data_IF_155915848421
#
_entry.id   IF_155915848421
#
_cell.length_a   1.000
_cell.length_b   1.000
_cell.length_c   1.000
_cell.angle_alpha   90.00
_cell.angle_beta   90.00
_cell.angle_gamma   90.00
#
_symmetry.space_group_name_H-M   'P 1'
#
loop_
_entity.id
_entity.type
_entity.pdbx_description
1 polymer ?
#
# COMPACT_ATOMS: atom_id res chain seq x y z
N UNK A 1 -2.80 -47.61 -71.10
CA UNK A 1 -2.78 -47.55 -69.77
C UNK A 1 -2.56 -48.51 -69.18
N UNK A 2 -1.27 -48.32 -68.32
CA UNK A 2 -0.40 -49.41 -68.04
C UNK A 2 -0.11 -50.05 -66.99
N UNK A 3 -0.16 -51.36 -66.80
CA UNK A 3 0.35 -52.07 -65.76
C UNK A 3 1.90 -51.47 -65.69
N UNK A 4 2.96 -52.53 -64.76
CA UNK A 4 2.87 -53.03 -63.76
C UNK A 4 3.16 -52.90 -62.41
N UNK A 5 3.37 -53.43 -61.40
CA UNK A 5 4.15 -54.14 -59.86
C UNK A 5 5.94 -54.25 -60.46
N UNK A 6 6.65 -54.06 -59.80
CA UNK A 6 7.18 -55.21 -58.82
C UNK A 6 8.32 -54.80 -57.97
N UNK A 7 9.04 -55.46 -56.93
CA UNK A 7 9.79 -55.57 -56.08
C UNK A 7 11.52 -55.21 -55.90
N UNK A 8 11.81 -54.98 -54.83
CA UNK A 8 13.21 -55.02 -54.51
C UNK A 8 14.30 -54.98 -54.61
N UNK A 9 15.34 -54.45 -53.47
CA UNK A 9 16.33 -54.83 -53.96
C UNK A 9 17.60 -53.99 -53.19
N UNK A 10 18.65 -54.71 -52.61
CA UNK A 10 19.52 -54.32 -51.32
C UNK A 10 21.14 -53.19 -52.16
N UNK A 11 21.63 -52.35 -51.06
CA UNK A 11 22.96 -52.08 -51.16
C UNK A 11 24.03 -51.30 -52.47
N UNK A 12 25.06 -50.56 -51.87
CA UNK A 12 26.11 -50.47 -52.16
C UNK A 12 26.92 -49.03 -51.84
N UNK A 13 27.54 -48.98 -51.05
CA UNK A 13 28.79 -47.95 -51.09
C UNK A 13 29.54 -48.59 -52.59
N UNK A 14 30.56 -46.68 -52.14
CA UNK A 14 31.92 -46.95 -52.60
C UNK A 14 32.53 -45.97 -51.64
N UNK A 15 33.91 -45.84 -51.05
CA UNK A 15 35.13 -46.01 -50.81
C UNK A 15 35.31 -44.31 -51.40
N UNK A 16 36.16 -43.82 -50.20
CA UNK A 16 37.53 -43.94 -49.51
C UNK A 16 38.63 -42.56 -50.33
N UNK A 17 39.16 -41.90 -50.41
CA UNK A 17 40.11 -41.63 -50.24
C UNK A 17 40.88 -40.58 -48.80
N UNK A 18 41.97 -41.08 -48.06
CA UNK A 18 43.09 -40.32 -47.39
C UNK A 18 43.99 -39.73 -47.71
N UNK A 19 43.94 -38.12 -47.10
CA UNK A 19 45.46 -37.81 -46.92
C UNK A 19 45.06 -37.55 -45.25
N UNK A 20 46.04 -37.87 -44.88
CA UNK A 20 46.79 -37.58 -43.50
C UNK A 20 48.04 -36.31 -43.38
N UNK A 21 47.69 -34.88 -42.52
CA UNK A 21 48.96 -34.31 -41.39
C UNK A 21 48.38 -33.83 -40.90
N UNK A 22 49.27 -33.68 -39.63
CA UNK A 22 50.20 -33.19 -38.75
C UNK A 22 48.87 -32.28 -37.60
N UNK A 23 48.94 -32.92 -36.50
CA UNK A 23 48.52 -32.28 -35.29
C UNK A 23 49.59 -31.60 -34.68
N UNK A 24 49.00 -30.04 -34.95
CA UNK A 24 49.43 -28.59 -33.85
C UNK A 24 48.78 -28.23 -32.84
N UNK A 25 49.23 -27.56 -31.77
CA UNK A 25 48.38 -28.11 -30.36
C UNK A 25 47.17 -26.76 -30.02
N UNK A 26 46.50 -27.39 -29.13
CA UNK A 26 45.25 -26.93 -28.46
C UNK A 26 45.49 -24.98 -28.35
N UNK A 27 44.92 -23.92 -28.74
CA UNK A 27 44.71 -22.79 -28.38
C UNK A 27 43.40 -22.89 -27.69
N UNK A 28 43.11 -23.09 -26.31
CA UNK A 28 41.85 -22.46 -25.36
C UNK A 28 41.44 -20.73 -26.03
N UNK A 29 39.88 -21.33 -26.35
CA UNK A 29 39.56 -19.55 -26.51
C UNK A 29 39.88 -18.87 -24.73
N UNK A 30 40.43 -17.97 -24.93
CA UNK A 30 40.37 -17.39 -23.90
C UNK A 30 38.53 -16.93 -23.16
N UNK A 31 38.60 -17.37 -21.91
CA UNK A 31 37.04 -17.33 -21.16
C UNK A 31 36.75 -15.38 -21.46
N UNK A 32 36.05 -15.46 -22.22
CA UNK A 32 35.01 -14.15 -22.36
C UNK A 32 34.82 -13.65 -20.63
N UNK A 33 35.17 -13.07 -20.34
CA UNK A 33 35.05 -12.09 -19.10
C UNK A 33 33.38 -11.88 -19.19
N UNK A 34 32.60 -12.57 -18.83
CA UNK A 34 31.12 -12.36 -18.30
C UNK A 34 30.93 -11.22 -17.38
N UNK A 35 31.46 -10.17 -17.88
CA UNK A 35 30.93 -8.91 -17.93
C UNK A 35 29.34 -8.80 -17.16
N UNK A 36 29.14 -9.13 -15.68
CA UNK A 36 27.96 -8.90 -15.03
C UNK A 36 26.95 -7.65 -15.69
N UNK A 37 25.79 -8.62 -16.17
CA UNK A 37 24.64 -7.58 -16.84
C UNK A 37 24.39 -6.08 -15.73
N UNK A 38 24.60 -5.32 -16.45
CA UNK A 38 24.19 -3.89 -14.99
C UNK A 38 22.94 -4.39 -14.26
N UNK A 39 22.96 -4.87 -12.88
CA UNK A 39 22.00 -5.10 -12.07
C UNK A 39 20.93 -4.09 -11.91
N UNK A 40 20.31 -4.19 -12.44
CA UNK A 40 18.88 -3.40 -12.54
C UNK A 40 18.67 -2.91 -11.40
N UNK A 41 18.77 -1.22 -11.17
CA UNK A 41 18.58 -0.79 -9.93
C UNK A 41 17.19 -1.39 -9.63
N UNK A 42 16.65 -1.72 -8.37
CA UNK A 42 15.33 -2.31 -7.76
C UNK A 42 14.56 -1.27 -8.86
N UNK A 43 13.03 -1.52 -9.28
CA UNK A 43 12.27 -0.41 -9.41
C UNK A 43 11.86 0.42 -7.91
N UNK A 44 12.45 1.91 -7.96
CA UNK A 44 12.26 2.83 -7.11
C UNK A 44 10.60 2.47 -6.79
N UNK A 45 10.53 1.99 -5.33
CA UNK A 45 9.35 1.50 -4.38
C UNK A 45 8.84 2.79 -4.05
N UNK A 46 8.46 4.32 -4.65
CA UNK A 46 8.18 5.10 -3.59
C UNK A 46 8.50 6.29 -5.21
N UNK A 47 7.45 7.27 -4.90
CA UNK A 47 7.51 8.03 -6.27
C UNK A 47 7.41 9.52 -4.95
N UNK A 48 8.11 10.53 -5.39
CA UNK A 48 7.94 12.09 -5.31
C UNK A 48 7.84 13.13 -5.48
N UNK A 49 7.70 14.45 -5.19
CA UNK A 49 7.59 15.37 -6.22
C UNK A 49 7.44 16.85 -4.92
N UNK A 50 8.25 17.36 -4.98
CA UNK A 50 7.82 18.81 -4.13
C UNK A 50 7.67 20.48 -4.92
N UNK A 51 6.88 21.39 -5.06
CA UNK A 51 6.57 22.61 -5.41
C UNK A 51 6.45 23.63 -4.48
N UNK A 52 6.08 24.93 -4.22
CA UNK A 52 5.97 25.43 -4.47
C UNK A 52 4.73 25.33 -2.97
N UNK A 53 5.22 25.14 -1.67
CA UNK A 53 3.57 24.13 -0.58
C UNK A 53 3.14 22.82 -0.50
N UNK A 54 4.24 22.22 -1.85
CA UNK A 54 3.21 20.70 -1.89
C UNK A 54 4.42 19.99 -1.81
N UNK A 55 4.09 18.68 -1.01
CA UNK A 55 5.17 18.04 -0.88
C UNK A 55 4.54 16.62 -1.38
N UNK A 56 4.15 15.98 -2.49
CA UNK A 56 3.91 14.09 -2.64
C UNK A 56 5.25 13.40 -2.17
N UNK A 57 4.27 11.97 -1.72
CA UNK A 57 4.97 10.86 -1.58
C UNK A 57 4.32 9.95 -1.61
N UNK A 58 4.74 8.85 -2.30
CA UNK A 58 3.87 7.53 -2.48
C UNK A 58 5.07 6.11 -2.20
N UNK A 59 4.79 5.67 -1.41
CA UNK A 59 6.33 4.35 -0.73
C UNK A 59 5.03 3.47 -0.71
N UNK A 60 6.06 1.97 -1.33
CA UNK A 60 5.18 0.97 -1.10
C UNK A 60 6.37 -0.19 -1.22
N UNK A 61 5.89 -1.50 -0.69
CA UNK A 61 6.83 -2.15 -0.41
C UNK A 61 5.91 -3.81 -0.46
N UNK A 62 6.39 -4.95 -1.04
CA UNK A 62 5.89 -6.27 -1.14
C UNK A 62 6.09 -7.30 -0.29
N UNK A 63 5.45 -7.88 0.67
CA UNK A 63 5.68 -9.03 1.25
C UNK A 63 6.68 -10.08 0.64
N UNK A 64 6.36 -10.33 -0.98
CA UNK A 64 6.82 -11.50 -1.54
C UNK A 64 7.55 -10.55 -2.69
N UNK A 65 9.25 -10.27 -3.12
CA UNK A 65 8.87 -9.56 -4.29
C UNK A 65 8.21 -10.09 -5.66
N UNK A 66 7.76 -8.76 -6.29
CA UNK A 66 6.67 -9.44 -7.95
C UNK A 66 5.41 -10.00 -7.32
N UNK A 67 5.27 -9.83 -6.33
CA UNK A 67 3.83 -10.66 -6.08
C UNK A 67 2.72 -9.64 -5.27
N UNK A 68 3.16 -8.66 -4.75
CA UNK A 68 1.86 -8.13 -3.89
C UNK A 68 1.07 -7.50 -3.91
N UNK A 69 -0.14 -7.79 -3.91
CA UNK A 69 -1.57 -7.37 -4.21
C UNK A 69 -1.72 -5.83 -4.58
N UNK A 70 -1.46 -5.38 -3.27
CA UNK A 70 -1.41 -3.95 -3.04
C UNK A 70 -1.45 -3.20 -4.64
N UNK A 71 -1.73 -2.22 -4.96
CA UNK A 71 -1.81 -1.22 -6.20
C UNK A 71 -0.71 -0.30 -6.01
N UNK A 72 0.11 0.58 -6.67
CA UNK A 72 0.93 1.42 -6.25
C UNK A 72 0.09 2.75 -5.56
N UNK A 73 0.31 3.52 -4.22
CA UNK A 73 -0.20 4.21 -4.11
C UNK A 73 -0.58 5.54 -5.05
N UNK A 74 -1.39 6.12 -5.46
CA UNK A 74 -2.17 7.22 -5.54
C UNK A 74 -2.02 8.89 -5.11
N UNK A 75 -1.48 9.42 -5.69
CA UNK A 75 -1.48 11.28 -5.04
C UNK A 75 -1.32 11.62 -6.54
N UNK A 76 -2.27 12.93 -6.27
CA UNK A 76 -2.33 13.49 -7.47
C UNK A 76 -2.98 15.27 -6.79
N UNK A 77 -2.83 15.55 -7.65
CA UNK A 77 -2.97 17.30 -7.39
C UNK A 77 -3.41 18.37 -8.57
N UNK A 78 -4.38 19.13 -9.20
CA UNK A 78 -4.61 19.84 -10.07
C UNK A 78 -4.14 21.48 -10.06
N UNK A 79 -3.59 21.74 -10.49
CA UNK A 79 -3.39 23.23 -10.20
C UNK A 79 -4.15 24.48 -9.93
N UNK A 80 -4.93 24.00 -10.89
CA UNK A 80 -6.06 24.96 -11.43
C UNK A 80 -7.05 25.16 -10.75
N UNK A 81 -7.69 24.00 -10.11
CA UNK A 81 -8.73 23.97 -9.22
C UNK A 81 -8.64 24.19 -7.80
N UNK A 82 -7.07 23.88 -7.22
CA UNK A 82 -6.64 23.69 -6.04
C UNK A 82 -7.08 22.55 -5.21
N UNK A 83 -7.35 21.11 -6.28
CA UNK A 83 -7.91 19.94 -5.43
C UNK A 83 -7.00 18.93 -5.72
N UNK A 84 -7.34 17.91 -5.06
CA UNK A 84 -6.08 16.45 -4.87
C UNK A 84 -6.81 15.61 -4.45
N UNK A 85 -6.28 14.35 -4.05
CA UNK A 85 -6.74 13.08 -3.76
C UNK A 85 -5.24 12.13 -3.23
N UNK A 86 -5.19 11.68 -2.38
CA UNK A 86 -3.87 10.67 -2.36
C UNK A 86 -5.13 9.31 -2.01
N UNK A 87 -4.95 8.41 -2.74
CA UNK A 87 -5.20 7.04 -1.86
C UNK A 87 -4.97 5.84 -1.98
N UNK A 88 -5.09 4.66 -1.16
CA UNK A 88 -4.72 3.50 -1.37
C UNK A 88 -5.29 2.37 -1.37
N UNK A 89 -4.55 1.43 -1.76
CA UNK A 89 -5.29 0.36 -2.63
C UNK A 89 -5.26 -1.10 -2.16
N UNK A 90 -5.09 -1.93 -1.09
CA UNK A 90 -5.01 -2.98 -0.78
C UNK A 90 -5.73 -4.60 -1.32
N UNK A 91 -5.15 -5.07 -2.10
CA UNK A 91 -6.00 -6.51 -2.46
C UNK A 91 -6.01 -7.94 -1.33
N UNK A 92 -6.90 -7.75 -1.03
CA UNK A 92 -7.26 -8.64 -0.11
C UNK A 92 -7.30 -10.42 -0.59
N UNK A 93 -5.76 -10.63 -0.69
CA UNK A 93 -5.39 -11.70 -0.99
C UNK A 93 -6.04 -13.14 -0.65
N UNK A 94 -6.05 -13.38 1.12
CA UNK A 94 -6.94 -14.14 1.40
C UNK A 94 -8.26 -14.73 0.64
N UNK A 95 -9.18 -13.48 0.06
CA UNK A 95 -10.43 -13.92 -0.50
C UNK A 95 -10.27 -13.60 -2.02
N UNK A 96 -9.02 -12.77 -2.28
CA UNK A 96 -8.83 -12.72 -3.93
C UNK A 96 -7.46 -13.51 -4.38
N UNK A 97 -7.23 -14.52 -3.81
CA UNK A 97 -5.35 -15.31 -3.98
C UNK A 97 -6.22 -16.10 -5.49
N UNK A 98 -7.45 -16.62 -6.24
CA UNK A 98 -7.89 -17.01 -7.10
C UNK A 98 -6.99 -16.18 -8.51
N UNK A 99 -6.38 -16.94 -9.39
CA UNK A 99 -6.01 -16.61 -10.91
C UNK A 99 -6.44 -15.85 -11.21
N UNK A 100 -7.11 -14.58 -11.33
CA UNK A 100 -7.94 -13.98 -12.34
C UNK A 100 -7.19 -13.62 -14.32
N UNK A 101 -5.73 -13.15 -14.39
CA UNK A 101 -5.11 -12.68 -15.04
C UNK A 101 -3.61 -13.49 -15.45
N UNK A 102 -3.58 -13.61 -17.01
CA UNK A 102 -2.54 -14.51 -17.16
C UNK A 102 -1.75 -14.08 -17.75
N UNK A 103 -0.39 -13.30 -18.05
CA UNK A 103 -0.17 -12.72 -19.11
C UNK A 103 0.81 -14.15 -20.33
N UNK A 104 1.09 -13.33 -21.29
CA UNK A 104 1.68 -14.75 -22.73
C UNK A 104 2.88 -15.64 -22.16
N UNK A 105 3.90 -14.54 -21.14
CA UNK A 105 5.21 -14.97 -20.80
C UNK A 105 4.79 -16.30 -19.46
N UNK A 106 3.20 -16.96 -19.36
CA UNK A 106 3.26 -18.04 -17.95
C UNK A 106 2.82 -16.80 -16.77
N UNK A 107 2.82 -15.48 -16.51
CA UNK A 107 3.04 -15.18 -15.31
C UNK A 107 1.65 -14.87 -15.18
N UNK A 108 1.11 -15.52 -13.97
CA UNK A 108 -0.42 -15.19 -13.69
C UNK A 108 -0.15 -14.29 -12.29
N UNK A 109 -1.30 -13.48 -12.02
CA UNK A 109 -1.75 -12.53 -11.33
C UNK A 109 -3.44 -12.62 -10.75
N UNK A 110 -3.35 -12.70 -9.48
CA UNK A 110 -4.58 -12.84 -8.46
C UNK A 110 -5.65 -11.81 -8.89
N UNK A 111 -6.77 -12.47 -8.17
CA UNK A 111 -8.05 -11.53 -8.23
C UNK A 111 -8.26 -10.63 -7.46
N UNK A 112 -7.65 -10.34 -6.25
CA UNK A 112 -6.75 -9.15 -5.72
C UNK A 112 -5.66 -8.45 -6.13
N UNK A 113 -5.21 -8.93 -7.03
CA UNK A 113 -4.03 -7.95 -7.92
C UNK A 113 -4.45 -7.26 -8.72
N UNK A 114 -5.67 -7.81 -9.53
CA UNK A 114 -6.43 -7.24 -10.44
C UNK A 114 -7.40 -6.21 -10.04
N UNK A 115 -7.82 -6.34 -8.59
CA UNK A 115 -8.78 -5.66 -8.06
C UNK A 115 -8.15 -4.11 -7.77
N UNK A 116 -7.14 -4.15 -7.22
CA UNK A 116 -6.69 -3.35 -6.31
C UNK A 116 -6.48 -2.52 -7.57
N UNK A 117 -5.83 -2.53 -8.69
CA UNK A 117 -5.04 -1.82 -9.66
C UNK A 117 -6.29 -1.29 -10.65
N UNK A 118 -7.36 -2.19 -10.81
CA UNK A 118 -8.75 -1.67 -11.62
C UNK A 118 -9.39 -0.56 -10.58
N UNK A 119 -9.46 -0.34 -9.23
CA UNK A 119 -9.95 0.50 -8.35
C UNK A 119 -9.05 1.73 -8.80
N UNK A 120 -7.69 1.28 -8.27
CA UNK A 120 -6.81 2.73 -8.36
C UNK A 120 -6.87 3.38 -9.79
N UNK A 121 -7.00 2.52 -10.70
CA UNK A 121 -7.60 3.42 -12.31
C UNK A 121 -9.05 4.08 -12.20
N UNK A 122 -10.02 3.31 -11.90
CA UNK A 122 -11.52 4.21 -11.54
C UNK A 122 -11.20 5.48 -10.73
N UNK A 123 -10.28 5.38 -9.71
CA UNK A 123 -10.35 6.59 -8.69
C UNK A 123 -9.83 7.86 -9.38
N UNK A 124 -8.56 6.99 -10.09
CA UNK A 124 -7.94 8.18 -10.93
C UNK A 124 -8.66 8.97 -12.21
N UNK A 125 -9.81 8.29 -12.68
CA UNK A 125 -10.32 8.68 -13.87
C UNK A 125 -11.92 9.50 -13.31
N UNK A 126 -12.15 8.78 -11.91
CA UNK A 126 -12.95 10.09 -11.16
C UNK A 126 -12.46 11.18 -10.80
N UNK A 127 -10.99 11.41 -10.36
CA UNK A 127 -10.54 12.27 -9.75
C UNK A 127 -10.20 13.73 -11.52
N UNK A 128 -10.08 13.02 -12.56
CA UNK A 128 -10.21 13.79 -13.57
C UNK A 128 -11.39 14.15 -13.89
N UNK A 129 -12.48 13.72 -13.66
CA UNK A 129 -14.05 14.63 -13.91
C UNK A 129 -13.97 15.17 -12.91
N UNK A 130 -14.08 14.64 -11.53
CA UNK A 130 -14.12 15.96 -10.31
C UNK A 130 -13.42 17.12 -10.75
N UNK A 131 -12.21 17.49 -11.08
CA UNK A 131 -11.36 18.23 -11.31
C UNK A 131 -11.76 19.49 -12.38
N UNK A 132 -11.88 18.53 -13.26
CA UNK A 132 -12.39 19.44 -14.87
C UNK A 132 -13.71 19.46 -15.07
N UNK A 133 -14.54 19.22 -14.17
CA UNK A 133 -16.36 19.84 -14.16
C UNK A 133 -16.42 20.06 -13.10
N UNK A 134 -15.07 20.44 -12.37
CA UNK A 134 -15.43 21.11 -10.32
C UNK A 134 -16.81 20.85 -10.08
N UNK A 135 -17.00 19.26 -9.69
CA UNK A 135 -17.89 18.78 -9.02
C UNK A 135 -17.35 18.69 -7.52
N UNK A 136 -18.58 18.22 -7.11
CA UNK A 136 -18.12 18.14 -5.50
C UNK A 136 -17.53 16.11 -5.21
N UNK A 137 -16.34 15.71 -4.52
CA UNK A 137 -16.06 14.29 -4.61
C UNK A 137 -17.21 13.24 -3.69
N UNK A 138 -18.75 13.17 -4.24
CA UNK A 138 -19.62 12.50 -3.93
C UNK A 138 -18.96 11.31 -4.07
N UNK A 139 -19.38 10.36 -2.69
CA UNK A 139 -18.89 8.76 -2.83
C UNK A 139 -19.73 7.73 -3.88
N UNK A 140 -20.96 8.15 -4.14
CA UNK A 140 -21.70 7.76 -4.86
C UNK A 140 -21.02 7.78 -6.50
N UNK A 141 -20.45 8.35 -6.59
CA UNK A 141 -20.11 9.04 -7.90
C UNK A 141 -18.78 8.12 -8.32
N UNK A 142 -18.10 7.85 -6.83
CA UNK A 142 -16.59 7.04 -6.84
C UNK A 142 -17.12 5.50 -6.84
N UNK A 143 -18.25 5.25 -6.32
CA UNK A 143 -18.89 3.45 -6.29
C UNK A 143 -19.01 3.63 -7.83
N UNK A 144 -19.66 4.36 -8.63
CA UNK A 144 -20.03 4.42 -10.19
C UNK A 144 -19.04 3.92 -11.38
N UNK A 145 -17.88 4.61 -10.65
CA UNK A 145 -16.50 4.61 -11.28
C UNK A 145 -16.09 3.51 -11.04
N UNK A 146 -15.96 2.89 -10.41
CA UNK A 146 -15.49 1.40 -9.66
C UNK A 146 -16.26 0.51 -9.66
N UNK A 147 -17.39 0.32 -9.84
CA UNK A 147 -18.75 -0.36 -10.35
C UNK A 147 -18.65 -0.77 -11.97
N UNK A 148 -17.95 0.37 -12.71
CA UNK A 148 -17.86 0.51 -14.26
C UNK A 148 -16.70 -0.35 -14.37
N UNK A 149 -15.46 0.11 -14.01
CA UNK A 149 -14.03 -0.46 -13.89
C UNK A 149 -14.18 -2.07 -14.00
N UNK A 150 -14.86 -2.29 -12.79
CA UNK A 150 -14.79 -3.85 -12.32
C UNK A 150 -15.58 -4.21 -13.33
N UNK A 151 -17.05 -4.16 -13.59
CA UNK A 151 -17.66 -4.77 -14.69
C UNK A 151 -16.52 -5.29 -16.34
N UNK A 152 -15.45 -4.50 -16.32
CA UNK A 152 -14.55 -4.26 -17.76
C UNK A 152 -13.23 -5.21 -17.21
N UNK A 153 -12.76 -5.21 -15.91
CA UNK A 153 -11.95 -6.15 -15.62
C UNK A 153 -11.88 -7.55 -15.66
N UNK A 154 -10.81 -8.18 -16.20
CA UNK A 154 -10.80 -9.40 -16.33
C UNK A 154 -11.01 -10.48 -15.48
N UNK A 155 -11.53 -11.16 -15.12
CA UNK A 155 -12.83 -12.14 -14.20
C UNK A 155 -12.15 -13.61 -14.17
N UNK A 156 -11.84 -14.34 -13.95
CA UNK A 156 -11.92 -16.05 -14.22
C UNK A 156 -13.04 -15.95 -13.62
N UNK A 157 -14.03 -16.79 -13.59
CA UNK A 157 -15.40 -17.53 -13.11
C UNK A 157 -14.56 -19.02 -12.54
N UNK A 158 -14.26 -19.08 -11.38
CA UNK A 158 -14.43 -20.37 -10.20
C UNK A 158 -16.10 -20.89 -10.27
N UNK A 159 -15.94 -22.11 -10.46
CA UNK A 159 -16.49 -23.20 -10.68
C UNK A 159 -16.92 -23.65 -9.20
N UNK A 160 -15.91 -23.75 -8.20
CA UNK A 160 -16.16 -23.70 -6.55
C UNK A 160 -16.51 -22.59 -6.42
N UNK A 161 -18.02 -22.52 -5.63
CA UNK A 161 -18.35 -21.47 -4.82
C UNK A 161 -18.38 -21.78 -3.58
N UNK A 162 -18.16 -20.45 -2.53
CA UNK A 162 -17.54 -20.55 -1.35
C UNK A 162 -18.11 -19.31 -1.07
N UNK A 163 -18.27 -18.80 -0.18
CA UNK A 163 -18.77 -17.12 0.74
C UNK A 163 -17.77 -16.65 1.46
N UNK A 164 -16.63 -17.17 1.29
CA UNK A 164 -14.70 -16.58 1.40
C UNK A 164 -14.60 -16.01 0.20
N UNK A 165 -14.58 -16.54 -0.80
CA UNK A 165 -14.00 -15.96 -2.09
C UNK A 165 -14.63 -14.57 -2.56
N UNK A 166 -14.06 -14.11 -3.29
CA UNK A 166 -14.39 -12.35 -3.35
C UNK A 166 -13.77 -12.39 -4.89
N UNK A 167 -14.41 -11.55 -6.19
CA UNK A 167 -14.33 -11.17 -7.24
C UNK A 167 -13.36 -10.10 -7.22
N UNK A 168 -12.24 -9.62 -7.55
CA UNK A 168 -11.54 -8.70 -7.18
C UNK A 168 -11.54 -7.33 -6.45
N UNK A 169 -11.24 -8.27 -4.77
CA UNK A 169 -11.56 -7.69 -3.92
C UNK A 169 -10.25 -6.60 -3.72
N UNK A 170 -10.64 -5.45 -3.15
CA UNK A 170 -9.97 -4.59 -2.61
C UNK A 170 -9.96 -3.84 -1.62
N UNK A 171 -9.34 -2.89 -0.81
CA UNK A 171 -9.70 -1.48 0.44
C UNK A 171 -9.91 -0.72 -0.75
N UNK A 172 -10.19 0.82 -0.16
CA UNK A 172 -9.79 1.71 -0.53
C UNK A 172 -9.57 2.86 0.77
N UNK A 173 -8.52 3.41 0.89
CA UNK A 173 -8.25 5.23 1.86
C UNK A 173 -8.10 5.82 1.08
N UNK A 174 -8.90 7.00 0.95
CA UNK A 174 -8.32 8.27 0.41
C UNK A 174 -8.96 9.31 1.03
N UNK A 175 -8.69 10.78 0.78
CA UNK A 175 -8.74 11.69 0.97
C UNK A 175 -8.87 12.83 0.21
N UNK A 176 -9.83 13.11 -0.41
CA UNK A 176 -10.33 14.33 -1.26
C UNK A 176 -10.08 15.93 -0.91
N UNK A 177 -8.76 16.90 -1.37
CA UNK A 177 -9.01 17.94 -0.60
C UNK A 177 -9.41 19.23 -1.33
N UNK A 178 -9.23 19.96 -1.23
CA UNK A 178 -10.06 21.34 -1.92
C UNK A 178 -8.94 22.76 -0.82
N UNK A 179 -8.21 23.02 -1.60
CA UNK A 179 -7.28 24.49 -0.65
C UNK A 179 -8.56 25.63 -0.73
N UNK A 180 -8.57 26.04 0.16
CA UNK A 180 -9.22 27.17 0.54
C UNK A 180 -8.70 28.43 1.52
N UNK A 181 -9.45 29.62 0.97
CA UNK A 181 -8.72 30.53 2.01
C UNK A 181 -7.28 31.31 1.74
N UNK A 182 -7.12 31.50 0.10
CA UNK A 182 -6.15 31.28 -0.15
C UNK A 182 -4.94 30.82 0.01
N UNK A 183 -5.13 29.36 0.00
CA UNK A 183 -4.38 28.39 0.75
C UNK A 183 -4.22 28.57 2.08
N UNK A 184 -4.52 28.58 2.75
CA UNK A 184 -4.22 28.58 4.37
C UNK A 184 -5.01 27.99 5.02
N UNK A 185 -6.11 27.08 4.03
CA UNK A 185 -6.78 25.98 4.61
C UNK A 185 -6.87 25.34 4.11
N UNK A 186 -7.79 23.82 4.38
CA UNK A 186 -8.17 22.95 2.94
C UNK A 186 -9.50 22.30 4.00
N UNK A 187 -10.07 21.97 2.77
CA UNK A 187 -11.60 21.41 2.82
C UNK A 187 -10.99 19.79 2.63
N UNK A 188 -10.99 18.85 4.23
CA UNK A 188 -10.83 17.71 3.23
C UNK A 188 -11.88 16.70 3.95
N UNK A 189 -12.76 15.52 2.54
CA UNK A 189 -13.30 14.87 1.78
C UNK A 189 -13.07 13.46 2.21
N UNK A 190 -12.90 12.65 3.24
CA UNK A 190 -12.27 11.15 3.37
C UNK A 190 -13.22 10.55 2.78
N UNK A 191 -13.02 9.31 1.98
CA UNK A 191 -13.76 7.98 1.54
C UNK A 191 -13.08 6.64 1.90
N UNK A 192 -13.84 5.69 2.03
CA UNK A 192 -13.21 4.22 2.41
C UNK A 192 -13.80 3.37 2.41
N UNK A 193 -13.34 1.86 1.79
CA UNK A 193 -14.19 0.80 1.96
C UNK A 193 -13.33 -0.14 2.38
N UNK A 194 -13.25 -0.63 3.13
CA UNK A 194 -12.52 -1.77 4.02
C UNK A 194 -12.13 -1.43 5.78
N UNK A 195 -10.42 -1.78 5.25
CA UNK A 195 -9.50 -1.72 6.76
C UNK A 195 -8.55 -0.72 6.13
N UNK A 196 -7.83 -0.21 4.94
CA UNK A 196 -7.30 0.87 5.20
C UNK A 196 -7.81 1.96 5.48
N UNK A 197 -7.01 2.52 5.97
CA UNK A 197 -7.06 3.68 6.74
C UNK A 197 -6.90 5.29 6.58
N UNK A 198 -6.83 6.64 6.74
CA UNK A 198 -6.72 8.33 6.11
C UNK A 198 -6.99 8.67 7.45
N UNK A 199 -5.94 9.91 7.66
CA UNK A 199 -5.13 10.46 8.40
C UNK A 199 -5.21 11.92 8.29
N UNK A 200 -5.30 12.48 9.46
CA UNK A 200 -4.21 13.69 8.80
C UNK A 200 -3.71 13.89 10.43
N UNK A 201 -2.34 14.22 10.10
CA UNK A 201 -1.14 14.40 10.71
C UNK A 201 -0.97 16.16 10.77
N UNK A 202 -0.83 16.61 12.05
CA UNK A 202 -1.10 17.97 12.69
C UNK A 202 0.47 18.20 13.43
N UNK A 203 1.17 19.18 13.27
CA UNK A 203 2.21 19.59 14.25
C UNK A 203 1.64 19.57 15.87
N UNK A 204 0.92 20.04 15.96
CA UNK A 204 0.26 20.05 17.36
C UNK A 204 -0.50 19.02 17.91
N UNK A 205 -1.40 18.04 17.07
CA UNK A 205 -1.97 16.72 18.20
C UNK A 205 -1.12 15.49 17.67
N UNK A 206 -0.22 15.62 16.55
CA UNK A 206 -0.14 14.37 15.64
C UNK A 206 -1.24 14.03 14.94
N UNK A 207 -1.06 12.68 14.73
CA UNK A 207 -1.79 11.62 13.91
C UNK A 207 -2.94 11.36 14.45
N UNK A 208 -3.88 11.68 13.63
CA UNK A 208 -5.47 11.41 13.92
C UNK A 208 -6.47 10.70 12.43
N UNK A 209 -6.83 9.68 12.92
CA UNK A 209 -7.46 8.98 12.20
C UNK A 209 -9.18 9.67 11.57
N UNK A 210 -9.28 9.64 9.96
CA UNK A 210 -9.98 10.44 9.47
C UNK A 210 -11.26 8.93 9.03
N UNK A 211 -11.04 8.32 8.69
CA UNK A 211 -11.69 6.88 8.77
C UNK A 211 -12.24 5.66 10.09
N UNK A 212 -13.17 4.91 9.64
CA UNK A 212 -13.35 3.71 10.19
C UNK A 212 -13.63 2.80 9.38
N UNK A 213 -12.58 1.93 9.93
CA UNK A 213 -12.42 -0.22 9.41
C UNK A 213 -13.91 -0.25 9.41
N UNK A 214 -14.29 -1.27 8.00
CA UNK A 214 -15.22 -1.91 7.82
C UNK A 214 -15.50 -3.32 8.67
N UNK A 215 -15.33 -2.97 10.41
CA UNK A 215 -15.15 -3.89 11.03
C UNK A 215 -15.89 -4.03 12.48
N UNK A 216 -16.58 -5.21 13.34
CA UNK A 216 -17.45 -5.16 14.25
C UNK A 216 -16.76 -4.90 15.46
N UNK A 217 -15.55 -4.30 15.29
CA UNK A 217 -14.31 -3.89 16.72
C UNK A 217 -13.94 -3.17 15.66
N UNK A 218 -14.28 -1.74 16.63
CA UNK A 218 -13.52 -0.30 16.13
C UNK A 218 -12.71 0.44 16.97
N UNK A 219 -12.48 0.29 18.28
CA UNK A 219 -10.82 0.54 18.94
C UNK A 219 -9.76 0.33 18.19
N UNK A 220 -9.25 1.13 18.26
CA UNK A 220 -7.99 0.92 17.06
C UNK A 220 -6.63 -0.02 17.58
N UNK A 221 -6.78 0.00 18.74
CA UNK A 221 -5.72 -0.89 19.67
C UNK A 221 -6.19 -2.49 19.34
N UNK A 222 -7.69 -2.80 19.78
CA UNK A 222 -8.13 -3.94 19.47
C UNK A 222 -8.14 -4.72 18.05
N UNK A 223 -8.40 -3.97 17.35
CA UNK A 223 -7.93 -4.16 15.41
C UNK A 223 -6.50 -4.76 15.54
N UNK A 224 -5.57 -3.89 16.07
CA UNK A 224 -4.42 -4.35 15.99
C UNK A 224 -4.38 -6.24 16.98
N UNK A 225 -4.63 -6.33 17.73
CA UNK A 225 -4.82 -7.25 18.57
C UNK A 225 -5.92 -8.26 17.95
N UNK A 226 -6.59 -8.60 17.02
CA UNK A 226 -7.47 -9.35 17.04
C UNK A 226 -8.12 -9.47 15.26
N UNK A 227 -7.51 -8.27 14.20
CA UNK A 227 -7.43 -8.65 13.14
C UNK A 227 -9.24 -9.26 12.46
N UNK A 228 -10.04 -8.64 13.00
CA UNK A 228 -11.33 -9.49 12.13
C UNK A 228 -11.92 -9.20 10.96
N UNK A 229 -12.24 -10.14 10.67
CA UNK A 229 -13.09 -9.78 9.66
C UNK A 229 -13.81 -8.83 8.86
N UNK A 230 -13.22 -7.86 7.55
CA UNK A 230 -14.23 -7.14 7.10
C UNK A 230 -15.47 -7.56 6.71
N UNK A 231 -16.28 -6.47 7.01
CA UNK A 231 -17.92 -6.63 7.00
C UNK A 231 -18.04 -5.49 5.52
N UNK A 232 -17.56 -4.62 4.72
CA UNK A 232 -17.55 -4.18 3.69
C UNK A 232 -16.27 -4.33 2.52
N UNK A 233 -16.28 -4.72 1.31
CA UNK A 233 -14.99 -4.32 1.33
C UNK A 233 -15.17 -4.74 -1.00
N UNK A 234 -14.64 -3.70 -1.01
CA UNK A 234 -14.70 -3.09 -2.64
C UNK A 234 -14.58 -4.81 -3.51
N UNK A 235 -15.44 -4.78 -4.29
CA UNK A 235 -15.48 -6.15 -5.09
C UNK A 235 -16.54 -6.75 -6.22
N UNK A 236 -16.38 -7.44 -7.32
CA UNK A 236 -16.93 -7.65 -8.56
C UNK A 236 -18.04 -8.24 -8.38
N UNK A 237 -18.60 -9.32 -7.61
CA UNK A 237 -19.49 -9.91 -6.93
C UNK A 237 -20.33 -10.13 -6.00
N UNK A 238 -20.15 -9.16 -5.43
CA UNK A 238 -21.31 -8.18 -4.60
C UNK A 238 -21.27 -6.80 -4.22
N UNK A 239 -22.50 -6.08 -4.00
CA UNK A 239 -22.71 -5.06 -3.51
C UNK A 239 -21.76 -4.51 -2.27
N UNK A 240 -21.11 -3.10 -2.60
CA UNK A 240 -19.89 -2.55 -1.81
C UNK A 240 -20.78 -0.96 -1.25
N UNK A 241 -19.67 -0.57 -0.17
CA UNK A 241 -20.02 0.98 -0.24
C UNK A 241 -18.82 1.98 -0.05
N UNK A 242 -18.85 3.32 -0.37
CA UNK A 242 -17.68 3.90 -0.30
C UNK A 242 -18.72 4.73 0.99
N UNK A 243 -17.79 4.71 2.23
CA UNK A 243 -18.04 5.04 3.00
C UNK A 243 -17.31 6.85 2.95
N UNK A 244 -18.20 7.72 3.73
CA UNK A 244 -17.80 8.99 3.86
C UNK A 244 -18.12 9.66 4.87
N UNK A 245 -17.19 10.93 5.21
CA UNK A 245 -17.80 11.80 6.48
C UNK A 245 -18.28 13.29 5.70
N UNK A 246 -18.55 13.74 6.53
CA UNK A 246 -19.30 15.81 6.17
C UNK A 246 -17.25 16.12 5.80
N UNK A 247 -17.29 16.65 4.72
CA UNK A 247 -16.08 17.71 4.85
C UNK A 247 -15.34 18.68 5.84
N UNK A 248 -14.22 18.60 5.85
CA UNK A 248 -13.35 18.60 7.54
C UNK A 248 -12.91 19.74 7.41
N UNK A 249 -12.74 21.12 7.84
CA UNK A 249 -12.01 21.90 7.36
C UNK A 249 -10.56 21.77 8.67
N UNK A 250 -9.38 22.04 7.58
CA UNK A 250 -8.86 22.19 8.37
C UNK A 250 -7.39 23.20 7.90
N UNK A 251 -6.69 23.82 9.13
CA UNK A 251 -5.89 24.90 8.91
C UNK A 251 -4.92 24.44 8.54
N UNK A 252 -3.76 24.77 7.69
CA UNK A 252 -2.65 24.67 7.31
C UNK A 252 -1.75 25.20 8.36
N UNK A 253 -0.33 24.81 8.18
CA UNK A 253 0.33 23.49 7.44
C UNK A 253 -0.27 22.09 8.46
N UNK A 254 -0.43 21.32 7.36
CA UNK A 254 -0.64 20.13 7.83
C UNK A 254 -0.05 18.67 6.66
N UNK A 255 0.07 17.31 7.03
CA UNK A 255 0.37 16.22 5.96
C UNK A 255 -0.80 15.29 6.04
N UNK A 256 -1.52 15.29 5.03
CA UNK A 256 -2.79 13.81 4.87
C UNK A 256 -1.62 13.02 4.33
N UNK A 257 -2.10 11.61 5.15
CA UNK A 257 -2.24 10.33 5.31
C UNK A 257 -2.92 9.03 4.79
N UNK A 258 -2.56 8.23 3.90
CA UNK A 258 -3.51 7.43 3.31
C UNK A 258 -2.59 5.57 3.31
N UNK A 259 -3.28 4.86 4.01
CA UNK A 259 -2.08 3.50 4.45
C UNK A 259 -2.70 2.36 4.24
N UNK A 260 -2.29 1.27 3.87
CA UNK A 260 -2.88 -0.26 3.90
C UNK A 260 -2.44 -0.37 5.63
N UNK A 261 -3.24 -1.10 5.63
CA UNK A 261 -3.01 -2.29 7.28
C UNK A 261 -1.49 -2.55 6.90
N UNK A 262 -0.87 -3.05 6.31
CA UNK A 262 0.78 -3.25 5.96
C UNK A 262 1.70 -2.20 6.37
N UNK A 263 1.36 -1.05 6.81
CA UNK A 263 2.18 -0.10 7.67
C UNK A 263 1.77 0.00 9.18
N UNK A 264 0.72 0.00 9.47
CA UNK A 264 -0.11 0.18 11.30
C UNK A 264 -0.71 -0.80 11.88
N UNK A 265 -0.98 -2.47 11.29
CA UNK A 265 -1.74 -3.42 11.21
C UNK A 265 -0.18 -4.49 12.25
N UNK A 266 0.71 -3.92 12.13
CA UNK A 266 1.96 -4.78 12.60
C UNK A 266 2.63 -4.06 13.86
N UNK A 267 2.20 -2.89 14.36
CA UNK A 267 2.68 -2.46 15.18
C UNK A 267 2.22 -2.33 16.54
N UNK A 268 2.89 -1.97 17.57
CA UNK A 268 2.42 -2.56 19.08
C UNK A 268 1.11 -1.80 19.22
N UNK A 269 1.08 -0.50 19.18
CA UNK A 269 0.22 0.35 19.61
C UNK A 269 -0.06 1.25 18.17
N UNK A 270 -1.09 2.14 17.97
CA UNK A 270 -1.61 2.96 17.37
C UNK A 270 -0.36 4.24 16.95
N UNK A 271 0.37 4.69 18.67
CA UNK A 271 1.07 5.61 18.44
C UNK A 271 2.35 4.94 17.95
N UNK A 272 2.50 4.44 17.59
CA UNK A 272 4.06 3.92 17.10
C UNK A 272 4.16 3.84 15.55
N UNK A 273 2.87 3.83 14.94
CA UNK A 273 2.89 4.54 13.42
C UNK A 273 3.08 5.42 13.25
N UNK A 274 2.78 6.42 14.18
CA UNK A 274 3.08 8.22 14.39
C UNK A 274 3.89 8.10 14.40
N UNK A 275 4.68 7.30 15.53
CA UNK A 275 6.49 7.16 15.80
C UNK A 275 7.37 6.86 14.76
N UNK A 276 6.73 5.84 13.71
CA UNK A 276 7.43 5.57 12.32
C UNK A 276 7.14 6.52 11.19
N UNK A 277 6.93 7.12 11.11
CA UNK A 277 6.41 8.57 10.20
C UNK A 277 7.13 9.68 10.83
N UNK A 278 7.07 9.85 12.03
CA UNK A 278 7.84 11.17 12.63
C UNK A 278 9.73 10.98 12.72
N UNK A 279 9.78 9.86 13.37
CA UNK A 279 11.61 9.63 13.42
C UNK A 279 12.16 9.60 12.05
N UNK A 280 11.64 8.77 11.01
CA UNK A 280 12.00 8.61 9.57
C UNK A 280 12.18 10.14 9.12
N UNK A 281 11.01 11.08 9.30
CA UNK A 281 11.34 12.42 8.86
C UNK A 281 12.34 13.15 9.55
N UNK A 282 12.64 13.02 10.66
CA UNK A 282 13.78 13.83 11.65
C UNK A 282 15.26 13.20 10.89
N UNK A 283 15.00 11.59 10.74
CA UNK A 283 16.13 11.25 10.71
C UNK A 283 16.71 11.55 8.97
N UNK A 284 15.79 12.28 7.71
CA UNK A 284 15.81 13.15 6.62
C UNK A 284 16.03 13.85 5.79
N UNK A 285 16.77 14.09 4.81
CA UNK A 285 17.33 14.98 4.69
C UNK A 285 16.25 15.57 3.77
N UNK A 286 15.99 14.64 3.01
CA UNK A 286 14.63 15.33 1.75
C UNK A 286 13.88 13.87 1.66
N UNK A 287 12.79 14.30 1.05
CA UNK A 287 11.29 13.80 1.02
C UNK A 287 12.33 12.15 0.25
N UNK A 288 12.47 12.34 -0.90
CA UNK A 288 13.26 11.20 -1.25
C UNK A 288 13.67 9.69 -0.03
N UNK A 289 14.85 10.33 0.40
CA UNK A 289 15.35 9.45 1.83
C UNK A 289 14.39 9.36 2.86
N UNK A 290 12.84 10.16 3.35
CA UNK A 290 12.26 9.62 3.97
C UNK A 290 11.24 8.76 3.58
N UNK A 291 11.46 8.68 1.88
CA UNK A 291 10.28 7.30 1.33
C UNK A 291 11.31 6.23 1.40
N UNK A 292 12.49 6.29 1.49
CA UNK A 292 13.12 4.88 1.95
C UNK A 292 13.90 4.92 3.47
N UNK A 293 13.59 5.23 4.08
CA UNK A 293 13.48 4.82 5.68
C UNK A 293 12.60 4.48 5.60
N UNK A 294 11.38 5.04 5.27
CA UNK A 294 9.67 4.81 5.65
C UNK A 294 10.09 3.12 4.90
N UNK A 295 10.16 2.92 3.81
CA UNK A 295 10.16 1.96 3.65
C UNK A 295 11.06 0.48 4.35
N UNK A 296 12.12 0.89 4.36
CA UNK A 296 12.84 0.10 5.58
C UNK A 296 12.54 0.16 6.96
N UNK A 297 11.60 1.01 7.05
CA UNK A 297 11.25 0.64 8.77
C UNK A 297 10.02 -0.34 8.81
N UNK A 298 9.21 -0.23 7.51
CA UNK A 298 8.09 -0.74 7.76
C UNK A 298 8.07 -2.40 7.10
N UNK A 299 9.23 -2.52 6.11
CA UNK A 299 9.75 -3.68 5.88
C UNK A 299 10.37 -4.37 7.05
N UNK A 300 10.95 -4.27 7.92
CA UNK A 300 11.32 -4.71 9.17
C UNK A 300 10.35 -4.82 9.96
N UNK A 301 8.99 -5.02 10.64
CA UNK A 301 8.18 -5.27 11.02
C UNK A 301 6.93 -5.86 10.66
N UNK A 302 6.70 -5.10 9.06
CA UNK A 302 5.20 -5.60 8.46
C UNK A 302 5.60 -7.00 7.69
N UNK A 303 4.60 -8.05 8.32
CA UNK A 303 4.04 -9.65 7.50
C UNK A 303 2.73 -9.22 6.29
N UNK A 304 3.12 -8.07 5.83
CA UNK A 304 2.32 -7.96 4.81
C UNK A 304 2.84 -6.86 3.59
N UNK A 305 1.99 -7.09 2.22
CA UNK A 305 2.16 -5.82 1.14
C UNK A 305 2.24 -4.63 1.92
N UNK A 306 2.50 -3.49 2.05
CA UNK A 306 2.41 -2.13 2.47
C UNK A 306 2.68 -1.29 1.60
N UNK A 307 1.54 0.33 1.42
CA UNK A 307 1.43 1.06 0.65
C UNK A 307 0.46 2.40 1.32
N UNK A 308 1.58 3.39 1.31
CA UNK A 308 1.32 4.45 1.77
C UNK A 308 1.38 6.29 1.15
N UNK A 309 0.74 6.39 0.81
CA UNK A 309 0.44 8.09 -0.20
C UNK A 309 0.37 9.02 1.25
N UNK A 310 1.63 10.24 0.61
CA UNK A 310 1.80 11.21 1.58
C UNK A 310 1.17 12.62 1.00
N UNK A 311 0.58 13.33 1.41
CA UNK A 311 0.87 14.84 1.06
C UNK A 311 1.20 15.86 2.13
N UNK A 312 2.07 16.86 1.79
CA UNK A 312 1.94 17.94 2.74
C UNK A 312 1.76 19.23 2.25
N UNK A 313 1.01 19.72 3.34
CA UNK A 313 0.32 20.75 2.39
C UNK A 313 0.65 21.75 3.63
N UNK A 314 0.83 23.37 3.05
CA UNK A 314 1.31 24.82 3.45
C UNK A 314 2.62 24.36 4.05
N UNK A 315 3.42 24.03 3.58
CA UNK A 315 5.11 23.51 3.97
C UNK A 315 5.73 24.32 3.08
N UNK A 316 6.93 25.19 3.28
CA UNK A 316 7.58 25.78 2.00
C UNK A 316 8.65 24.94 1.48
N UNK A 317 9.54 24.12 2.32
CA UNK A 317 10.22 23.20 1.67
C UNK A 317 10.33 21.44 2.65
N UNK A 318 11.42 21.22 2.35
CA UNK A 318 11.06 19.60 3.54
C UNK A 318 11.89 19.93 4.54
N UNK A 319 12.35 21.00 5.13
CA UNK A 319 13.17 21.60 6.03
C UNK A 319 11.98 22.16 7.19
N UNK A 320 11.37 22.96 6.86
CA UNK A 320 9.94 23.30 7.30
C UNK A 320 9.13 22.38 7.64
N UNK A 321 8.67 21.49 6.66
CA UNK A 321 7.64 20.60 7.47
C UNK A 321 8.33 19.74 8.26
N UNK A 322 10.26 19.05 8.14
CA UNK A 322 10.56 18.65 9.60
C UNK A 322 10.96 19.51 10.47
N UNK A 323 11.21 20.72 10.97
CA UNK A 323 10.70 21.48 11.87
C UNK A 323 10.01 21.73 12.53
N UNK A 324 8.63 21.92 11.76
CA UNK A 324 7.37 21.64 12.43
C UNK A 324 6.89 20.45 13.30
N UNK A 325 7.59 19.32 12.93
CA UNK A 325 7.26 18.29 13.48
C UNK A 325 7.89 17.81 14.66
N UNK A 326 9.01 18.25 14.67
CA UNK A 326 9.90 17.73 15.54
C UNK A 326 9.59 17.80 17.44
N UNK A 327 8.83 19.08 17.50
CA UNK A 327 8.12 19.24 19.05
C UNK A 327 7.14 17.85 19.12
N UNK A 328 6.77 17.32 18.25
CA UNK A 328 5.41 16.34 18.55
C UNK A 328 6.41 15.02 18.53
N UNK A 329 7.19 14.62 17.54
CA UNK A 329 8.19 13.23 17.97
C UNK A 329 8.89 13.32 19.65
N UNK A 330 9.29 14.69 19.60
CA UNK A 330 9.71 14.20 21.61
C UNK A 330 8.55 14.14 22.20
N UNK A 331 7.58 14.47 22.20
CA UNK A 331 6.10 14.30 23.18
C UNK A 331 5.97 13.19 22.70
N UNK A 332 5.44 12.56 21.42
CA UNK A 332 5.17 11.01 21.17
C UNK A 332 6.55 10.06 21.84
N UNK A 333 7.80 10.29 21.84
CA UNK A 333 8.88 9.64 22.68
C UNK A 333 8.77 9.58 24.35
N UNK A 334 8.61 10.83 24.37
CA UNK A 334 8.39 10.90 26.13
C UNK A 334 7.24 10.02 26.46
N UNK A 335 5.78 10.05 25.61
CA UNK A 335 4.67 9.28 25.52
C UNK A 335 4.68 8.02 25.96
N UNK A 336 5.56 7.26 24.38
CA UNK A 336 5.74 5.64 24.62
C UNK A 336 7.27 5.14 25.26
N UNK A 337 8.22 6.01 26.08
CA UNK A 337 9.26 5.36 26.38
C UNK A 337 8.86 5.18 28.25
N UNK A 338 7.62 5.60 28.82
CA UNK A 338 7.07 5.39 29.51
C UNK A 338 6.90 3.98 30.13
N UNK A 339 7.60 3.04 30.69
CA UNK A 339 7.03 1.51 31.12
C UNK A 339 7.31 1.22 30.36
N UNK A 340 7.91 1.35 28.68
CA UNK A 340 7.93 0.37 27.86
C UNK A 340 8.95 -1.04 27.79
N UNK A 341 8.20 -2.09 27.52
CA UNK A 341 8.80 -3.64 27.93
C UNK A 341 9.79 -3.50 27.77
N UNK A 342 11.51 -3.74 27.90
CA UNK A 342 12.71 -3.91 27.60
C UNK A 342 12.57 -5.30 26.29
N UNK A 343 11.57 -6.21 26.51
CA UNK A 343 11.61 -7.12 26.01
C UNK A 343 10.65 -6.88 24.43
N UNK A 344 9.98 -5.88 24.25
CA UNK A 344 9.68 -5.59 22.66
C UNK A 344 11.32 -4.83 21.91
N UNK A 345 12.06 -4.41 23.15
CA UNK A 345 13.38 -4.00 21.92
C UNK A 345 14.68 -5.22 22.08
N UNK A 346 14.56 -6.08 22.90
CA UNK A 346 15.50 -7.01 23.35
C UNK A 346 14.99 -8.63 23.39
N UNK A 347 13.76 -8.68 23.35
CA UNK A 347 13.44 -9.78 23.49
C UNK A 347 13.03 -10.37 24.63
N UNK A 348 12.19 -12.03 25.06
CA UNK A 348 12.27 -11.65 26.30
C UNK A 348 13.41 -11.98 27.18
N UNK A 349 13.32 -11.94 28.70
CA UNK A 349 14.44 -11.85 29.41
C UNK A 349 14.80 -13.39 29.64
N UNK A 350 16.35 -14.22 29.66
CA UNK A 350 16.43 -15.88 29.72
C UNK A 350 15.56 -16.02 31.08
N UNK A 351 15.02 -17.34 30.79
CA UNK A 351 14.75 -17.52 32.02
C UNK A 351 12.85 -16.90 32.28
N UNK A 352 12.46 -15.79 31.09
CA UNK A 352 11.07 -15.20 31.92
C UNK A 352 10.02 -15.72 31.29
N UNK A 353 9.01 -16.09 32.48
CA UNK A 353 7.37 -16.59 31.88
C UNK A 353 7.15 -15.53 30.93
N UNK A 354 6.64 -16.81 29.77
CA UNK A 354 6.13 -15.69 28.77
C UNK A 354 4.80 -14.93 28.80
N UNK A 355 4.32 -15.75 29.64
CA UNK A 355 2.53 -15.32 30.11
C UNK A 355 3.03 -13.55 30.60
N UNK A 356 3.92 -13.80 31.96
CA UNK A 356 3.73 -12.52 32.39
C UNK A 356 4.26 -11.34 31.09
N UNK A 357 5.50 -11.80 30.10
CA UNK A 357 6.18 -11.01 29.70
C UNK A 357 5.15 -10.45 28.44
N UNK A 358 3.88 -11.35 28.15
CA UNK A 358 2.67 -10.88 27.22
C UNK A 358 1.63 -9.98 28.19
N UNK A 359 1.72 -10.17 29.18
CA UNK A 359 1.29 -9.51 30.08
C UNK A 359 1.24 -7.77 30.37
N UNK A 360 2.76 -8.04 30.66
CA UNK A 360 3.29 -6.87 30.79
C UNK A 360 3.28 -5.76 29.21
N UNK A 361 3.15 -6.59 28.33
CA UNK A 361 3.66 -6.06 26.91
C UNK A 361 1.34 -5.51 26.78
N UNK A 362 1.03 -6.29 27.31
CA UNK A 362 -0.32 -5.62 26.85
C UNK A 362 -0.80 -4.40 28.02
N UNK A 363 -0.16 -4.31 29.08
CA UNK A 363 -0.37 -3.62 30.23
C UNK A 363 -0.17 -2.30 29.87
N UNK A 364 1.06 -2.23 29.24
CA UNK A 364 2.03 -1.09 28.49
C UNK A 364 1.64 -0.53 27.23
N UNK A 365 0.52 -1.57 26.10
CA UNK A 365 -0.30 -0.91 25.48
C UNK A 365 -1.48 -0.70 25.48
N UNK A 366 -2.05 -0.92 26.89
CA UNK A 366 -3.53 -0.45 27.26
C UNK A 366 -3.28 0.64 27.63
N UNK A 367 -2.40 1.32 28.80
CA UNK A 367 -1.91 2.50 29.01
C UNK A 367 -1.08 3.39 27.87
N UNK A 368 -0.60 3.15 27.24
CA UNK A 368 -0.11 3.79 25.84
C UNK A 368 -0.86 4.13 25.09
N UNK A 369 -1.88 3.63 24.86
CA UNK A 369 -3.56 3.72 23.94
C UNK A 369 -4.12 4.67 24.83
N UNK A 370 -4.37 4.36 26.19
CA UNK A 370 -5.39 5.61 26.65
C UNK A 370 -4.59 6.88 26.82
N UNK A 371 -3.21 7.14 26.66
CA UNK A 371 -2.86 8.35 26.69
C UNK A 371 -2.91 9.19 25.43
N UNK A 372 -2.86 8.19 24.19
CA UNK A 372 -2.96 8.69 23.21
C UNK A 372 -4.28 8.63 22.28
N UNK A 373 -5.16 7.75 22.69
CA UNK A 373 -6.47 7.81 21.74
C UNK A 373 -7.46 8.96 22.02
N UNK A 374 -7.38 9.74 22.48
CA UNK A 374 -8.40 11.13 22.92
C UNK A 374 -7.78 12.21 21.41
N UNK A 375 -6.36 12.19 21.68
CA UNK A 375 -6.22 13.07 20.15
C UNK A 375 -6.23 12.27 18.68
N UNK A 376 -5.97 11.12 18.92
CA UNK A 376 -6.39 9.77 17.28
C UNK A 376 -7.28 10.00 17.08
N UNK A 377 -8.36 9.97 18.01
CA UNK A 377 -9.61 9.72 17.11
C UNK A 377 -10.53 11.36 17.32
N UNK A 378 -9.98 12.23 17.13
CA UNK A 378 -10.18 13.19 17.47
C UNK A 378 -11.50 14.22 15.91
N UNK A 379 -11.06 13.27 14.93
CA UNK A 379 -11.57 13.52 13.60
C UNK A 379 -11.88 11.89 13.29
N UNK A 380 -12.26 11.03 14.42
CA UNK A 380 -13.07 9.47 13.91
C UNK A 380 -14.51 9.25 13.65
N UNK A 381 -14.36 9.28 12.42
CA UNK A 381 -16.33 8.82 12.23
C UNK A 381 -17.07 8.28 12.97
N UNK A 382 -18.44 9.05 13.56
CA UNK A 382 -19.36 8.17 14.41
C UNK A 382 -18.71 6.43 13.67
N UNK A 383 -19.71 5.36 14.69
CA UNK A 383 -20.21 4.37 14.00
C UNK A 383 -21.39 4.32 13.51
N UNK A 384 -22.23 3.54 12.47
CA UNK A 384 -22.92 3.59 11.82
C UNK A 384 -24.36 3.44 13.16
N UNK A 385 -25.40 3.93 12.90
CA UNK A 385 -26.05 3.74 13.84
C UNK A 385 -26.74 2.26 13.10
N UNK A 386 -26.96 1.19 14.24
CA UNK A 386 -27.73 -0.02 13.92
C UNK A 386 -28.85 0.20 13.64
N UNK A 387 -29.67 0.01 12.58
CA UNK A 387 -31.05 -0.09 12.03
C UNK A 387 -31.83 -0.98 12.96
N UNK A 388 -32.40 0.03 13.59
CA UNK A 388 -33.74 -0.76 14.97
C UNK A 388 -34.60 -2.00 13.87
#
# INVERSE_FOLDING_TARGET
MNHPQDSTGEDSRPTRTTTAAVLAPTQEPATAEHTPAPRLRPPQLYWGQENDRLHTLSVWTERVPERGEDAEPFVAHHQESGQGLLAVFDGSGGSGSAPAWQAPDGTSRTSAWVGARAARLATECWLYDVTREQQDAEPQSLHEYLAYFFSKAPKRQSKIGGTMRRQLPTTLAAVHYRLVDGERAAELSPLWAGDSRAYLLSPGSGLQVLTRDHTRESDALELLRSDPPMTNLICADRDFVIDAQRPVPIQLPCVLVAATDGFFGYVHTPGDFEHVLLYTLQQAHHAAEWADQLRRAVQSYTADDASLALVGLGFRDFTELRTHFAPRLRKLIDQQSLDKPSALAHGPAPGADPRETAAQIKTWQDRSWQAYRHGYESYLPPAPEEPE
#
